data_IF_087514114265
#
_entry.id   IF_087514114265
#
_cell.length_a   1.000
_cell.length_b   1.000
_cell.length_c   1.000
_cell.angle_alpha   90.00
_cell.angle_beta   90.00
_cell.angle_gamma   90.00
#
_symmetry.space_group_name_H-M   'P 1'
#
loop_
_entity.id
_entity.type
_entity.pdbx_description
1 polymer ?
#
# COMPACT_ATOMS: atom_id res chain seq x y z
N UNK A 1 -3.08 -10.31 28.01
CA UNK A 1 -3.44 -11.44 26.86
C UNK A 1 -3.05 -10.30 25.74
N UNK A 2 -1.62 -10.43 25.32
CA UNK A 2 -1.63 -9.81 24.00
C UNK A 2 -1.24 -11.21 22.98
N UNK A 3 -2.06 -11.35 22.11
CA UNK A 3 -1.94 -12.02 20.63
C UNK A 3 -1.05 -11.36 20.15
N UNK A 4 0.38 -12.10 20.31
CA UNK A 4 1.49 -11.77 19.12
C UNK A 4 0.92 -12.76 17.74
N UNK A 5 0.85 -11.67 16.92
CA UNK A 5 0.25 -12.40 15.16
C UNK A 5 1.71 -12.41 14.90
N UNK A 6 1.90 -13.92 14.77
CA UNK A 6 2.92 -14.30 13.88
C UNK A 6 2.85 -14.47 12.78
N UNK A 7 3.83 -13.69 11.99
CA UNK A 7 3.94 -13.12 10.80
C UNK A 7 4.70 -14.15 10.18
N UNK A 8 4.68 -15.38 9.72
CA UNK A 8 4.89 -16.17 8.56
C UNK A 8 3.81 -16.95 7.97
N UNK A 9 3.63 -16.79 6.44
CA UNK A 9 3.14 -17.47 5.54
C UNK A 9 1.47 -16.88 5.32
N UNK A 10 1.22 -17.24 3.59
CA UNK A 10 0.08 -16.64 3.29
C UNK A 10 -0.80 -16.96 3.16
N UNK A 11 -1.88 -17.26 4.26
CA UNK A 11 -2.77 -17.80 4.58
C UNK A 11 -4.03 -16.61 4.44
N UNK A 12 -5.46 -16.74 3.35
CA UNK A 12 -6.11 -15.73 3.61
C UNK A 12 -6.84 -15.21 4.69
N UNK A 13 -6.04 -14.51 5.43
CA UNK A 13 -6.67 -13.86 6.70
C UNK A 13 -8.54 -13.06 6.48
N UNK A 14 -9.24 -14.11 7.04
CA UNK A 14 -10.53 -13.12 7.57
C UNK A 14 -11.08 -12.98 8.52
N UNK A 15 -11.61 -11.81 8.81
CA UNK A 15 -12.44 -11.33 9.70
C UNK A 15 -14.22 -11.20 9.86
N UNK A 16 -14.13 -11.57 10.88
CA UNK A 16 -15.95 -11.42 10.61
C UNK A 16 -16.17 -10.06 11.20
N UNK A 17 -17.45 -9.07 10.79
CA UNK A 17 -17.64 -8.20 10.59
C UNK A 17 -19.35 -8.09 10.95
N UNK A 18 -20.30 -7.89 11.93
CA UNK A 18 -21.52 -8.07 12.09
C UNK A 18 -22.10 -9.19 10.99
N UNK A 19 -21.21 -10.25 11.14
CA UNK A 19 -21.79 -11.79 10.77
C UNK A 19 -21.43 -11.75 8.89
N UNK A 20 -20.45 -10.70 8.78
CA UNK A 20 -20.23 -10.54 7.65
C UNK A 20 -18.48 -11.13 7.23
N UNK A 21 -17.90 -12.01 6.47
CA UNK A 21 -16.74 -12.79 6.11
C UNK A 21 -16.12 -12.06 5.10
N UNK A 22 -15.53 -11.09 5.61
CA UNK A 22 -14.35 -10.31 4.96
C UNK A 22 -13.22 -10.60 4.90
N UNK A 23 -12.51 -10.61 3.81
CA UNK A 23 -11.10 -11.25 3.24
C UNK A 23 -10.43 -9.88 3.38
N UNK A 24 -9.43 -10.10 3.90
CA UNK A 24 -8.45 -8.78 3.90
C UNK A 24 -7.02 -9.10 2.73
N UNK A 25 -7.23 -7.90 2.32
CA UNK A 25 -6.14 -7.52 1.24
C UNK A 25 -4.75 -8.06 1.63
N UNK A 26 -3.98 -7.85 0.43
CA UNK A 26 -2.79 -8.66 0.68
C UNK A 26 -1.87 -7.61 0.38
N UNK A 27 -0.67 -7.33 0.65
CA UNK A 27 0.27 -6.55 0.23
C UNK A 27 0.50 -7.35 -1.15
N UNK A 28 0.64 -5.92 -2.86
CA UNK A 28 1.32 -5.95 -3.79
C UNK A 28 3.05 -6.52 -3.46
N UNK A 29 2.89 -7.75 -4.22
CA UNK A 29 4.26 -8.15 -4.44
C UNK A 29 4.97 -8.04 -5.86
N UNK A 30 5.42 -6.52 -6.26
CA UNK A 30 5.71 -6.65 -7.86
C UNK A 30 7.02 -7.10 -8.44
N UNK A 31 7.16 -7.80 -9.42
CA UNK A 31 8.98 -8.43 -9.83
C UNK A 31 9.64 -7.20 -10.11
N UNK A 32 9.68 -5.62 -9.81
CA UNK A 32 10.00 -4.33 -10.61
C UNK A 32 11.14 -4.33 -9.91
N UNK A 33 12.10 -3.52 -10.26
CA UNK A 33 13.25 -3.34 -9.68
C UNK A 33 13.12 -1.50 -10.38
N UNK A 34 13.14 -0.22 -9.39
CA UNK A 34 13.57 1.00 -10.03
C UNK A 34 15.01 1.25 -10.61
N UNK A 35 14.78 1.63 -12.02
CA UNK A 35 16.20 1.78 -12.75
C UNK A 35 15.89 3.69 -13.19
N UNK A 36 16.37 4.33 -11.89
CA UNK A 36 16.56 5.75 -11.72
C UNK A 36 16.84 6.19 -11.18
N UNK A 37 17.04 7.67 -10.77
CA UNK A 37 17.64 8.75 -9.94
C UNK A 37 17.48 8.41 -8.32
N UNK A 38 18.27 7.95 -7.62
CA UNK A 38 18.07 8.04 -6.38
C UNK A 38 17.26 9.12 -5.54
N UNK A 39 17.62 10.28 -6.16
CA UNK A 39 17.15 11.55 -5.18
C UNK A 39 15.77 11.33 -6.02
N UNK A 40 14.87 11.05 -6.35
CA UNK A 40 13.59 10.86 -6.25
C UNK A 40 13.13 9.94 -4.82
N UNK A 41 14.07 8.66 -4.46
CA UNK A 41 13.61 8.15 -4.02
C UNK A 41 13.36 8.85 -2.46
N UNK A 42 14.99 9.58 -2.59
CA UNK A 42 15.09 10.45 -0.82
C UNK A 42 14.13 11.03 -1.07
N UNK A 43 13.24 12.04 -1.66
CA UNK A 43 11.96 12.64 -1.39
C UNK A 43 11.18 12.02 -1.20
N UNK A 44 10.72 10.70 -1.15
CA UNK A 44 9.78 9.55 -0.97
C UNK A 44 9.56 9.71 0.56
N UNK A 45 11.36 9.08 0.84
CA UNK A 45 11.92 8.92 1.99
C UNK A 45 11.23 9.78 3.12
N UNK A 46 11.95 11.23 2.40
CA UNK A 46 11.66 12.68 3.05
C UNK A 46 10.63 12.68 3.90
N UNK A 47 9.50 12.62 2.42
CA UNK A 47 7.97 12.80 2.86
C UNK A 47 7.62 11.79 4.40
N UNK A 48 8.10 10.87 4.34
CA UNK A 48 7.80 9.73 5.18
C UNK A 48 7.95 9.44 6.72
N UNK A 49 9.76 10.50 6.72
CA UNK A 49 9.88 10.82 7.81
C UNK A 49 9.66 11.14 8.86
N UNK A 50 9.58 10.71 10.15
CA UNK A 50 8.93 11.15 11.22
C UNK A 50 9.42 11.17 12.03
N UNK A 51 9.95 12.44 12.87
CA UNK A 51 10.62 13.24 13.97
C UNK A 51 10.15 12.73 15.08
N UNK A 52 9.13 13.23 15.64
CA UNK A 52 8.26 12.93 16.98
C UNK A 52 6.86 11.45 16.48
N UNK A 53 6.44 11.42 17.61
CA UNK A 53 5.92 10.07 17.60
C UNK A 53 4.30 10.93 17.17
N UNK A 54 3.96 11.82 17.55
CA UNK A 54 2.75 12.09 17.68
C UNK A 54 2.93 13.17 15.96
N UNK A 55 3.98 12.57 14.82
CA UNK A 55 4.07 13.34 13.33
C UNK A 55 3.12 12.55 12.90
N UNK A 56 2.48 13.20 11.62
CA UNK A 56 1.78 12.44 10.84
C UNK A 56 2.90 12.46 9.21
N UNK A 57 2.77 11.37 8.83
CA UNK A 57 3.61 11.62 7.48
C UNK A 57 2.78 12.11 6.21
N UNK A 58 3.48 12.69 5.53
CA UNK A 58 2.84 13.16 3.91
C UNK A 58 2.04 12.54 3.40
N UNK A 59 1.71 13.00 2.70
CA UNK A 59 0.83 12.17 1.47
C UNK A 59 1.29 12.66 -0.07
N UNK A 60 3.02 12.24 -0.06
CA UNK A 60 2.82 12.61 -1.61
C UNK A 60 2.40 12.36 -2.86
N UNK A 61 2.14 13.14 -4.23
CA UNK A 61 1.21 13.10 -4.99
C UNK A 61 2.76 13.21 -5.92
N UNK A 62 2.41 12.34 -6.90
CA UNK A 62 3.71 11.80 -8.11
C UNK A 62 2.77 12.45 -9.39
N UNK A 63 3.52 13.50 -9.92
CA UNK A 63 2.56 13.47 -11.34
C UNK A 63 3.96 13.68 -12.35
N UNK A 64 3.66 13.26 -13.46
CA UNK A 64 4.38 12.97 -14.51
C UNK A 64 3.58 11.90 -15.68
N UNK A 65 3.75 12.48 -16.82
CA UNK A 65 3.54 11.43 -18.15
C UNK A 65 3.53 9.95 -17.92
N UNK A 66 2.23 9.34 -18.25
CA UNK A 66 2.38 8.21 -18.52
C UNK A 66 3.52 7.33 -18.77
N UNK A 67 3.88 6.00 -18.05
CA UNK A 67 4.36 5.22 -18.24
C UNK A 67 5.81 5.58 -17.97
N UNK A 68 5.87 7.00 -16.73
CA UNK A 68 7.33 7.29 -16.36
C UNK A 68 8.06 6.45 -15.42
N UNK A 69 7.28 5.59 -14.41
CA UNK A 69 7.39 4.71 -13.89
C UNK A 69 7.16 4.89 -12.19
N UNK A 70 6.33 5.78 -12.11
CA UNK A 70 5.19 6.48 -11.10
C UNK A 70 5.24 5.19 -9.96
N UNK A 71 4.09 4.39 -10.43
CA UNK A 71 4.24 3.31 -9.70
C UNK A 71 5.33 2.46 -8.83
N UNK A 72 6.22 2.59 -9.93
CA UNK A 72 7.65 1.50 -9.73
C UNK A 72 8.31 2.33 -8.51
N UNK A 73 8.30 3.40 -8.99
CA UNK A 73 9.05 4.39 -7.63
C UNK A 73 8.35 5.01 -6.61
N UNK A 74 7.28 4.54 -6.35
CA UNK A 74 6.46 4.40 -4.63
C UNK A 74 6.77 3.31 -4.36
N UNK A 75 6.73 2.10 -5.13
CA UNK A 75 6.63 0.75 -4.69
C UNK A 75 8.18 0.28 -3.91
N UNK A 76 9.36 1.33 -5.30
CA UNK A 76 10.77 0.77 -4.52
C UNK A 76 11.43 1.51 -3.29
N UNK A 77 10.51 2.71 -3.40
CA UNK A 77 10.70 3.83 -2.15
C UNK A 77 10.20 2.79 -1.15
N UNK A 78 8.46 2.62 -0.87
CA UNK A 78 8.30 1.72 0.15
C UNK A 78 8.99 0.71 0.69
N UNK A 79 9.18 -0.16 -0.32
CA UNK A 79 9.61 -1.39 -0.19
C UNK A 79 10.89 -1.47 0.46
N UNK A 80 12.13 -0.16 0.17
CA UNK A 80 13.43 0.17 0.58
C UNK A 80 13.20 0.41 2.36
N UNK A 81 11.89 1.11 2.43
CA UNK A 81 11.53 0.93 4.40
C UNK A 81 10.50 -0.70 5.02
N UNK A 82 10.96 -1.30 4.17
CA UNK A 82 10.04 -2.34 4.81
C UNK A 82 8.94 -2.04 5.02
N UNK A 83 8.44 -1.07 4.18
CA UNK A 83 6.73 -1.41 4.60
C UNK A 83 5.62 -1.98 4.02
N UNK A 84 4.99 -2.58 3.90
CA UNK A 84 3.67 -2.85 3.06
C UNK A 84 2.93 -2.29 1.94
N UNK A 85 2.60 -2.53 0.32
CA UNK A 85 2.33 -1.90 -0.59
C UNK A 85 1.21 -2.46 -0.84
N UNK A 86 0.02 -1.35 -0.70
CA UNK A 86 -1.10 -1.46 -1.48
C UNK A 86 -1.31 -0.68 -2.65
N UNK A 87 -2.22 -1.68 -3.71
CA UNK A 87 -2.10 -0.39 -4.84
C UNK A 87 -3.67 -0.70 -5.36
N UNK A 88 -4.21 0.56 -4.96
CA UNK A 88 -5.92 0.76 -5.62
C UNK A 88 -5.90 1.46 -7.18
N UNK A 89 -6.52 0.14 -8.16
CA UNK A 89 -6.45 1.30 -9.09
C UNK A 89 -7.76 1.81 -8.94
N UNK A 90 -7.39 3.39 -9.18
CA UNK A 90 -9.12 4.49 -9.02
C UNK A 90 -9.20 4.67 -10.75
N UNK A 91 -10.54 4.19 -11.19
CA UNK A 91 -11.09 4.84 -12.00
C UNK A 91 -12.42 5.99 -11.95
N UNK A 92 -12.83 6.66 -13.09
CA UNK A 92 -14.09 7.58 -12.66
C UNK A 92 -15.39 7.17 -11.92
N UNK A 93 -15.06 5.91 -12.06
CA UNK A 93 -16.93 4.87 -11.37
C UNK A 93 -15.92 4.53 -10.31
N UNK A 94 -14.66 4.70 -9.23
CA UNK A 94 -14.11 4.39 -7.82
C UNK A 94 -15.08 5.52 -7.30
N UNK A 95 -15.93 4.80 -5.92
CA UNK A 95 -16.37 5.28 -4.60
C UNK A 95 -15.55 5.67 -3.73
N UNK A 96 -16.24 6.22 -2.66
CA UNK A 96 -15.23 6.01 -1.58
C UNK A 96 -15.48 5.03 -0.83
N UNK A 97 -16.23 4.32 -0.97
CA UNK A 97 -16.49 2.49 -0.11
C UNK A 97 -15.55 1.87 -0.88
N UNK A 98 -15.18 1.66 -1.77
CA UNK A 98 -14.54 0.57 -2.66
C UNK A 98 -13.47 1.02 -2.16
N UNK A 99 -13.02 1.98 -1.38
CA UNK A 99 -11.22 2.01 -0.73
C UNK A 99 -11.51 1.26 0.40
N UNK A 100 -12.53 0.90 1.44
CA UNK A 100 -13.02 -0.02 2.19
C UNK A 100 -13.38 -1.58 2.01
N UNK A 101 -14.01 -1.74 1.17
CA UNK A 101 -14.27 -2.94 0.81
C UNK A 101 -14.93 -2.72 -0.34
N UNK A 102 -14.20 -4.08 -1.20
CA UNK A 102 -14.84 -3.97 -2.77
C UNK A 102 -15.75 -5.30 -2.71
N UNK A 103 -16.80 -5.30 -2.92
CA UNK A 103 -17.87 -6.66 -3.11
C UNK A 103 -17.21 -7.45 -4.21
N UNK A 104 -17.09 -8.41 -3.90
CA UNK A 104 -16.18 -9.67 -4.51
C UNK A 104 -17.74 -10.38 -5.07
N UNK A 105 -17.65 -10.77 -6.39
CA UNK A 105 -18.92 -12.09 -6.50
C UNK A 105 -18.14 -13.24 -6.23
N UNK A 106 -18.61 -13.70 -5.04
CA UNK A 106 -18.06 -15.38 -5.09
C UNK A 106 -18.73 -16.14 -5.61
N UNK A 107 -18.61 -17.25 -6.67
CA UNK A 107 -19.60 -18.28 -7.12
C UNK A 107 -19.88 -19.43 -5.72
#
# INVERSE_FOLDING_TARGET
MKQTLDVSSNERRTVQIDGISVHLAHADELPMRWIGQRELILQLHACWHLVDERDIALSPRLIGKPGVGKTTLAYAAAKELNKDVYIFQATMDTRPEDLLITPVVAE
#
